data_IF_932910941704
#
_entry.id   IF_932910941704
#
_cell.length_a   1.000
_cell.length_b   1.000
_cell.length_c   1.000
_cell.angle_alpha   90.00
_cell.angle_beta   90.00
_cell.angle_gamma   90.00
#
_symmetry.space_group_name_H-M   'P 1'
#
loop_
_entity.id
_entity.type
_entity.pdbx_description
1 polymer ?
#
# COMPACT_ATOMS: atom_id res chain seq x y z
N UNK A 1 -55.87 -9.97 -47.65
CA UNK A 1 -55.58 -9.43 -46.52
C UNK A 1 -55.14 -10.44 -45.49
N UNK A 2 -53.70 -10.41 -45.14
CA UNK A 2 -53.00 -11.04 -44.36
C UNK A 2 -52.87 -10.74 -42.93
N UNK A 3 -53.08 -11.63 -42.26
CA UNK A 3 -53.24 -11.27 -40.71
C UNK A 3 -52.01 -10.80 -40.09
N UNK A 4 -51.36 -10.04 -39.64
CA UNK A 4 -50.36 -9.37 -38.39
C UNK A 4 -50.45 -9.39 -37.30
N UNK A 5 -49.81 -10.79 -37.05
CA UNK A 5 -49.31 -11.44 -35.90
C UNK A 5 -48.82 -10.21 -35.10
N UNK A 6 -49.07 -10.42 -33.53
CA UNK A 6 -48.43 -9.18 -33.08
C UNK A 6 -47.34 -9.71 -32.04
N UNK A 7 -46.03 -9.24 -32.63
CA UNK A 7 -44.70 -9.93 -32.02
C UNK A 7 -45.05 -9.60 -30.06
N UNK A 8 -44.99 -10.43 -29.66
CA UNK A 8 -44.86 -10.54 -28.38
C UNK A 8 -43.48 -10.22 -28.25
N UNK A 9 -42.97 -8.54 -27.51
CA UNK A 9 -41.61 -8.69 -27.40
C UNK A 9 -41.66 -9.18 -26.15
N UNK A 10 -40.68 -10.07 -25.55
CA UNK A 10 -39.86 -10.87 -24.55
C UNK A 10 -38.85 -9.85 -24.31
N UNK A 11 -38.73 -9.02 -23.39
CA UNK A 11 -37.96 -8.13 -22.67
C UNK A 11 -37.53 -9.32 -21.70
N UNK A 12 -36.51 -10.06 -21.91
CA UNK A 12 -35.69 -10.73 -20.68
C UNK A 12 -34.61 -9.50 -20.12
N UNK A 13 -35.39 -8.13 -19.27
CA UNK A 13 -35.14 -8.28 -17.99
C UNK A 13 -33.78 -9.13 -16.98
N UNK A 14 -32.69 -9.17 -17.70
CA UNK A 14 -31.19 -9.01 -16.73
C UNK A 14 -31.53 -8.58 -15.90
N UNK A 15 -32.35 -8.87 -14.72
CA UNK A 15 -31.95 -7.64 -13.37
C UNK A 15 -30.70 -8.04 -13.30
N UNK A 16 -29.98 -6.99 -13.62
CA UNK A 16 -28.30 -6.92 -12.68
C UNK A 16 -28.85 -6.69 -11.47
N UNK A 17 -28.86 -7.85 -10.77
CA UNK A 17 -28.56 -7.70 -8.92
C UNK A 17 -28.03 -6.53 -8.88
N UNK A 18 -28.41 -5.89 -7.70
CA UNK A 18 -27.50 -4.74 -7.48
C UNK A 18 -26.48 -5.42 -6.50
N UNK A 19 -25.04 -5.31 -6.40
CA UNK A 19 -24.31 -6.17 -5.58
C UNK A 19 -24.40 -5.78 -4.27
N UNK A 20 -24.75 -6.51 -3.06
CA UNK A 20 -24.96 -5.91 -1.76
C UNK A 20 -24.06 -4.91 -1.11
N UNK A 21 -24.63 -4.13 -0.23
CA UNK A 21 -23.47 -2.76 -0.08
C UNK A 21 -22.38 -3.62 0.66
N UNK A 22 -22.91 -4.49 1.67
CA UNK A 22 -21.90 -5.35 2.57
C UNK A 22 -20.68 -5.64 1.71
N UNK A 23 -21.12 -6.25 0.80
CA UNK A 23 -19.69 -6.98 -0.30
C UNK A 23 -18.44 -6.13 -0.63
N UNK A 24 -19.36 -5.02 -1.27
CA UNK A 24 -18.25 -4.06 -1.53
C UNK A 24 -17.39 -3.21 -0.24
N UNK A 25 -18.58 -3.14 0.69
CA UNK A 25 -17.55 -2.19 1.88
C UNK A 25 -16.72 -2.95 2.45
N UNK A 26 -16.83 -4.55 2.78
CA UNK A 26 -16.01 -5.53 3.15
C UNK A 26 -14.91 -5.48 2.25
N UNK A 27 -14.83 -5.81 1.14
CA UNK A 27 -13.75 -5.45 0.57
C UNK A 27 -13.01 -4.20 -0.06
N UNK A 28 -13.45 -3.36 0.23
CA UNK A 28 -12.86 -1.72 0.32
C UNK A 28 -12.17 -1.71 1.33
N UNK A 29 -12.98 -2.20 2.35
CA UNK A 29 -12.29 -1.65 3.96
C UNK A 29 -11.49 -2.74 4.13
N UNK A 30 -11.19 -4.02 3.72
CA UNK A 30 -10.07 -4.98 3.88
C UNK A 30 -8.98 -4.45 2.98
N UNK A 31 -9.14 -3.59 1.62
CA UNK A 31 -8.17 -3.24 0.88
C UNK A 31 -7.40 -1.74 1.45
N UNK A 32 -8.40 -1.48 1.85
CA UNK A 32 -7.80 -0.37 2.67
C UNK A 32 -7.44 -0.42 3.83
N UNK A 33 -7.37 -1.41 4.74
CA UNK A 33 -6.43 -1.97 5.85
C UNK A 33 -5.41 -2.51 5.76
N UNK A 34 -5.05 -3.29 4.50
CA UNK A 34 -3.58 -3.43 3.68
C UNK A 34 -3.01 -2.53 3.54
N UNK A 35 -3.64 -1.77 2.53
CA UNK A 35 -2.89 -0.65 2.05
C UNK A 35 -2.53 0.47 2.84
N UNK A 36 -3.26 0.71 4.07
CA UNK A 36 -2.93 1.56 5.25
C UNK A 36 -1.26 0.76 6.25
N UNK A 37 -1.94 -0.78 6.23
CA UNK A 37 -0.08 -0.87 6.71
C UNK A 37 1.13 -0.94 5.90
N UNK A 38 0.95 -1.05 4.25
CA UNK A 38 1.96 -0.48 3.32
C UNK A 38 3.08 0.38 3.39
N UNK A 39 1.31 1.97 3.95
CA UNK A 39 2.22 3.04 4.18
C UNK A 39 2.84 3.15 5.86
N UNK A 40 2.19 2.35 6.67
CA UNK A 40 2.79 2.40 7.93
C UNK A 40 3.91 1.81 7.90
N UNK A 41 4.55 1.02 7.21
CA UNK A 41 5.90 0.19 6.79
C UNK A 41 6.68 1.10 5.90
N UNK A 42 6.44 1.86 5.66
CA UNK A 42 7.06 2.88 4.61
C UNK A 42 8.11 3.79 6.36
N UNK A 43 7.24 3.77 7.26
CA UNK A 43 7.67 4.41 8.53
C UNK A 43 8.01 3.68 9.84
N UNK A 44 8.31 2.01 8.89
CA UNK A 44 8.66 1.45 10.33
C UNK A 44 10.27 1.95 11.16
N UNK A 45 11.09 2.48 10.38
CA UNK A 45 12.53 2.88 11.08
C UNK A 45 13.11 4.60 10.90
N UNK A 46 12.20 5.43 10.17
CA UNK A 46 12.36 6.79 10.39
C UNK A 46 12.14 7.16 11.43
N UNK A 47 10.87 6.76 12.42
CA UNK A 47 10.83 7.07 13.65
C UNK A 47 11.75 6.61 14.51
N UNK A 48 12.39 5.72 14.91
CA UNK A 48 13.22 5.21 15.35
C UNK A 48 14.69 5.60 15.25
N UNK A 49 15.16 6.55 14.39
CA UNK A 49 16.32 7.16 14.06
C UNK A 49 17.31 7.82 15.49
N UNK A 50 16.52 8.45 16.14
CA UNK A 50 17.53 8.92 17.39
C UNK A 50 17.26 7.89 18.04
N UNK A 51 17.06 6.73 18.10
CA UNK A 51 17.29 5.26 19.25
C UNK A 51 18.18 4.87 18.34
N UNK A 52 18.50 4.77 16.67
CA UNK A 52 19.49 4.07 16.13
C UNK A 52 21.07 4.63 15.99
N UNK A 53 20.72 6.11 16.10
CA UNK A 53 21.50 7.45 16.52
C UNK A 53 22.37 6.83 17.76
N UNK A 54 22.00 6.92 18.96
CA UNK A 54 22.49 6.47 20.30
C UNK A 54 22.72 5.32 20.33
N UNK A 55 22.46 4.57 19.44
CA UNK A 55 23.15 2.72 20.32
C UNK A 55 24.41 2.74 19.27
N UNK A 56 23.83 2.89 18.20
CA UNK A 56 25.01 2.69 16.88
C UNK A 56 25.99 3.78 16.58
N UNK A 57 25.73 5.21 16.96
CA UNK A 57 26.71 6.13 16.51
C UNK A 57 26.30 6.56 14.63
N UNK A 58 25.22 5.87 14.12
CA UNK A 58 25.04 6.25 12.83
C UNK A 58 24.78 7.21 12.36
N UNK A 59 25.08 8.00 11.40
CA UNK A 59 25.35 9.25 10.70
C UNK A 59 23.46 8.69 9.98
N UNK A 60 23.49 10.34 9.65
CA UNK A 60 22.52 10.95 9.02
C UNK A 60 22.12 9.95 7.27
N UNK A 61 23.35 10.47 6.69
CA UNK A 61 23.58 9.62 5.50
C UNK A 61 23.19 8.18 5.30
N UNK A 62 23.94 7.07 6.58
CA UNK A 62 23.51 5.66 6.74
C UNK A 62 21.91 5.30 6.72
N UNK A 63 21.55 6.38 7.71
CA UNK A 63 20.00 6.16 7.86
C UNK A 63 19.12 6.72 6.77
N UNK A 64 19.53 7.42 5.83
CA UNK A 64 19.20 7.94 4.43
C UNK A 64 19.20 6.70 3.53
N UNK A 65 20.68 6.12 3.22
CA UNK A 65 20.83 4.68 2.49
C UNK A 65 19.74 3.56 2.90
N UNK A 66 19.19 3.64 4.20
CA UNK A 66 18.13 2.95 4.87
C UNK A 66 16.68 3.08 4.23
N UNK A 67 16.55 4.32 4.24
CA UNK A 67 14.99 4.83 3.40
C UNK A 67 15.15 4.54 1.83
N UNK A 68 16.66 4.79 1.37
CA UNK A 68 17.19 4.73 -0.34
C UNK A 68 16.74 3.21 -0.42
N UNK A 69 17.17 2.07 0.22
CA UNK A 69 16.95 0.56 0.18
C UNK A 69 15.73 0.51 -0.02
N UNK A 70 14.73 0.92 0.93
CA UNK A 70 12.89 0.66 0.82
C UNK A 70 12.65 1.58 -0.25
N UNK A 71 12.89 2.54 -0.72
CA UNK A 71 12.04 3.00 -1.83
C UNK A 71 12.56 2.69 -3.18
N UNK A 72 14.02 2.41 -3.19
CA UNK A 72 14.51 1.50 -4.82
C UNK A 72 13.91 0.49 -4.95
N UNK A 73 13.59 -0.56 -3.95
CA UNK A 73 13.26 -2.06 -4.02
C UNK A 73 11.82 -2.10 -4.17
N UNK A 74 10.82 -1.16 -3.11
CA UNK A 74 9.49 -0.51 -3.17
C UNK A 74 9.64 -0.35 -5.49
N UNK A 75 10.22 0.90 -5.23
CA UNK A 75 9.85 1.36 -6.89
C UNK A 75 9.68 0.83 -8.17
N UNK A 76 11.20 -0.14 -8.18
CA UNK A 76 11.46 -1.50 -8.77
C UNK A 76 10.44 -2.42 -9.12
N UNK A 77 10.45 -3.08 -7.51
CA UNK A 77 9.29 -3.64 -7.88
C UNK A 77 7.79 -3.46 -7.92
N UNK A 78 7.57 -2.74 -7.80
CA UNK A 78 5.89 -2.31 -7.94
C UNK A 78 6.07 -1.84 -9.54
N UNK A 79 6.99 -1.51 -10.11
CA UNK A 79 7.16 -1.32 -12.01
C UNK A 79 6.50 -2.98 -12.39
N UNK A 80 7.51 -3.96 -11.68
CA UNK A 80 7.38 -5.62 -12.11
C UNK A 80 5.75 -6.27 -11.47
N UNK A 81 5.74 -6.06 -10.83
CA UNK A 81 4.62 -6.49 -9.35
C UNK A 81 3.35 -6.71 -10.56
N UNK A 82 2.98 -5.90 -11.45
CA UNK A 82 1.88 -6.09 -12.72
C UNK A 82 1.92 -7.34 -12.92
N UNK A 83 2.71 -7.65 -13.63
CA UNK A 83 3.32 -9.09 -14.88
C UNK A 83 3.20 -10.48 -13.49
N UNK A 84 3.66 -10.27 -12.01
CA UNK A 84 3.38 -11.43 -11.15
C UNK A 84 1.83 -11.37 -11.08
N UNK A 85 1.14 -10.16 -10.54
CA UNK A 85 -0.37 -10.26 -10.28
C UNK A 85 -0.88 -10.92 -11.40
N UNK A 86 -0.83 -10.45 -12.29
CA UNK A 86 -1.47 -10.90 -13.33
C UNK A 86 -1.33 -12.49 -13.82
N UNK A 87 -0.19 -13.06 -13.56
CA UNK A 87 0.16 -14.63 -13.58
C UNK A 87 -0.31 -15.33 -12.40
N UNK A 88 -0.25 -14.81 -11.03
CA UNK A 88 -0.38 -15.72 -9.99
C UNK A 88 -1.75 -15.27 -9.37
N UNK A 89 -2.18 -13.92 -9.76
CA UNK A 89 -3.43 -13.36 -8.93
C UNK A 89 -2.56 -12.52 -7.80
N UNK A 90 -4.02 -11.34 -7.40
CA UNK A 90 -3.87 -10.22 -6.58
C UNK A 90 -3.37 -10.73 -5.07
N UNK A 91 -4.60 -11.74 -4.65
CA UNK A 91 -4.59 -12.44 -3.08
C UNK A 91 -3.51 -13.08 -3.05
N UNK A 92 -2.43 -13.96 -3.25
CA UNK A 92 -1.35 -14.40 -3.14
C UNK A 92 -0.20 -13.26 -2.93
N UNK A 93 -0.40 -12.51 -3.83
CA UNK A 93 0.68 -11.34 -3.79
C UNK A 93 0.37 -10.38 -2.64
N UNK A 94 -0.76 -10.05 -2.18
CA UNK A 94 -0.86 -9.37 -0.86
C UNK A 94 -0.48 -10.06 0.53
N UNK A 95 -0.56 -11.56 0.47
CA UNK A 95 0.01 -12.28 1.33
C UNK A 95 1.23 -12.40 1.67
N UNK A 96 1.71 -12.55 0.68
CA UNK A 96 3.35 -12.69 0.53
C UNK A 96 3.57 -11.00 0.94
N UNK A 97 3.39 -9.92 0.76
CA UNK A 97 3.35 -8.42 0.61
C UNK A 97 3.35 -8.48 2.15
N UNK A 98 2.44 -9.04 3.05
CA UNK A 98 2.03 -8.38 4.63
C UNK A 98 3.05 -9.63 5.29
N UNK A 99 3.30 -11.00 4.47
CA UNK A 99 4.36 -11.79 5.40
C UNK A 99 5.62 -10.79 5.04
N UNK A 100 5.89 -10.58 4.33
CA UNK A 100 7.13 -9.73 3.99
C UNK A 100 7.70 -8.51 5.08
N UNK A 101 6.59 -7.89 5.38
CA UNK A 101 6.44 -6.49 5.94
C UNK A 101 6.66 -7.42 7.95
N UNK A 102 6.20 -8.60 8.05
CA UNK A 102 6.19 -8.94 9.25
C UNK A 102 7.86 -9.68 9.41
N UNK A 103 8.15 -10.39 8.41
CA UNK A 103 9.68 -10.63 8.43
C UNK A 103 10.93 -9.33 8.79
N UNK A 104 10.31 -7.79 8.00
CA UNK A 104 10.83 -6.86 8.39
C UNK A 104 11.25 -6.15 9.48
N UNK A 105 10.31 -6.40 9.89
CA UNK A 105 9.59 -6.03 11.64
C UNK A 105 10.42 -6.88 12.64
N UNK A 106 10.23 -8.45 12.14
CA UNK A 106 11.23 -9.41 12.88
C UNK A 106 12.72 -8.99 13.12
N UNK A 107 13.32 -8.75 11.62
CA UNK A 107 14.32 -8.83 11.11
C UNK A 107 14.89 -7.37 11.80
N UNK A 108 14.01 -6.74 11.83
CA UNK A 108 14.19 -4.59 13.10
C UNK A 108 14.74 -5.37 14.07
N UNK A 109 13.59 -5.88 14.64
CA UNK A 109 13.34 -5.89 15.90
C UNK A 109 14.83 -6.51 16.80
N UNK A 110 15.48 -7.47 15.95
CA UNK A 110 16.74 -8.69 16.03
C UNK A 110 17.34 -7.97 15.58
N UNK A 111 18.01 -7.10 14.64
CA UNK A 111 19.10 -6.47 14.32
C UNK A 111 20.26 -6.16 15.32
N UNK A 112 21.33 -6.57 15.35
CA UNK A 112 22.85 -5.82 15.71
C UNK A 112 23.59 -4.97 15.80
N UNK A 113 23.46 -4.56 14.26
CA UNK A 113 24.06 -3.70 13.53
C UNK A 113 22.94 -3.71 12.10
N UNK A 114 23.88 -2.41 11.31
CA UNK A 114 23.59 -1.94 9.80
C UNK A 114 22.88 -2.63 8.90
N UNK A 115 23.38 -4.15 8.80
CA UNK A 115 23.48 -5.04 8.17
C UNK A 115 21.88 -5.88 8.11
N UNK A 116 21.89 -5.72 9.26
CA UNK A 116 20.20 -6.15 9.92
C UNK A 116 18.91 -4.68 9.64
N UNK A 117 19.70 -3.77 9.41
CA UNK A 117 18.93 -2.54 9.64
C UNK A 117 18.97 -2.96 7.76
N UNK A 118 19.68 -2.76 7.28
CA UNK A 118 19.69 -3.22 5.78
C UNK A 118 18.69 -4.37 5.07
N UNK A 119 18.93 -4.96 5.78
CA UNK A 119 17.90 -6.48 5.17
C UNK A 119 16.33 -6.33 5.66
N UNK A 120 16.10 -5.79 6.44
CA UNK A 120 15.06 -4.83 7.58
C UNK A 120 14.30 -3.84 6.52
N UNK A 121 14.96 -3.06 5.75
CA UNK A 121 14.50 -2.29 5.06
C UNK A 121 14.10 -2.65 3.91
N UNK A 122 15.28 -3.57 2.84
CA UNK A 122 15.30 -4.16 1.84
C UNK A 122 13.75 -4.97 2.08
N UNK A 123 13.22 -6.15 2.89
CA UNK A 123 11.92 -6.81 3.13
C UNK A 123 10.72 -5.57 3.23
N UNK A 124 10.79 -4.49 3.90
CA UNK A 124 9.95 -3.79 4.06
C UNK A 124 9.28 -2.95 2.43
N UNK A 125 10.78 -2.70 1.71
CA UNK A 125 10.46 -2.16 0.31
C UNK A 125 10.21 -3.46 -0.78
N UNK A 126 10.61 -4.46 -0.09
CA UNK A 126 9.58 -5.86 -0.75
C UNK A 126 8.26 -6.36 -0.82
N UNK A 127 7.42 -5.62 0.09
CA UNK A 127 6.27 -5.99 0.84
C UNK A 127 5.63 -5.14 -0.04
N UNK A 128 6.00 -3.78 0.47
CA UNK A 128 5.18 -2.51 -0.48
C UNK A 128 5.10 -2.45 -1.77
N UNK A 129 6.28 -3.58 -2.65
CA UNK A 129 6.26 -3.22 -4.00
C UNK A 129 4.87 -3.64 -4.59
N UNK A 130 4.31 -4.47 -4.47
CA UNK A 130 3.15 -5.02 -5.11
C UNK A 130 2.00 -4.49 -4.40
N UNK A 131 1.68 -3.62 -3.81
CA UNK A 131 0.85 -3.02 -3.01
C UNK A 131 -0.22 -2.16 -4.02
N UNK A 132 0.02 -1.37 -4.75
CA UNK A 132 -0.71 -0.74 -5.43
C UNK A 132 -1.33 -1.52 -6.74
N UNK A 133 -0.16 -2.57 -7.73
CA UNK A 133 -0.96 -3.41 -8.25
C UNK A 133 -1.75 -4.21 -7.83
N UNK A 134 -1.89 -5.11 -6.52
CA UNK A 134 -2.52 -6.06 -6.28
C UNK A 134 -4.16 -4.91 -5.63
N UNK A 135 -3.89 -3.81 -4.76
CA UNK A 135 -5.00 -3.26 -4.37
C UNK A 135 -6.04 -2.64 -6.03
N UNK A 136 -5.38 -2.15 -6.76
CA UNK A 136 -6.09 -1.80 -7.91
C UNK A 136 -6.52 -2.70 -8.76
N UNK A 137 -5.83 -4.18 -8.73
CA UNK A 137 -6.58 -5.12 -9.33
C UNK A 137 -7.65 -6.03 -8.40
N UNK A 138 -7.55 -6.09 -7.15
CA UNK A 138 -8.59 -6.24 -6.47
C UNK A 138 -10.10 -5.29 -6.57
N UNK A 139 -10.31 -3.92 -6.17
CA UNK A 139 -11.11 -2.93 -6.46
C UNK A 139 -11.75 -3.02 -7.91
N UNK A 140 -10.82 -3.06 -8.89
CA UNK A 140 -11.58 -3.06 -10.16
C UNK A 140 -12.60 -4.34 -10.55
N UNK A 141 -12.17 -5.48 -9.67
CA UNK A 141 -12.98 -6.79 -10.14
C UNK A 141 -13.40 -7.22 -9.22
N UNK A 142 -13.92 -6.80 -7.65
CA UNK A 142 -14.23 -7.15 -6.74
C UNK A 142 -15.28 -6.14 -6.14
N UNK A 143 -15.21 -4.70 -6.98
CA UNK A 143 -16.22 -3.84 -6.03
C UNK A 143 -17.14 -3.27 -7.46
N UNK A 144 -18.28 -3.07 -7.13
CA UNK A 144 -19.42 -2.78 -8.43
C UNK A 144 -18.95 -1.36 -8.88
N UNK A 145 -19.12 -1.10 -10.13
CA UNK A 145 -18.66 0.10 -11.01
C UNK A 145 -19.23 1.33 -9.96
N UNK A 146 -20.41 1.45 -9.34
CA UNK A 146 -20.62 2.48 -8.92
C UNK A 146 -20.50 2.62 -7.73
N UNK A 147 -19.86 2.08 -6.71
CA UNK A 147 -18.98 2.22 -5.87
C UNK A 147 -16.98 2.03 -5.45
N UNK A 148 -16.89 2.07 -7.04
CA UNK A 148 -15.86 2.08 -7.63
C UNK A 148 -14.47 3.08 -6.47
N UNK A 149 -15.06 4.27 -7.43
CA UNK A 149 -14.87 5.39 -6.68
C UNK A 149 -14.73 6.10 -5.23
N UNK A 150 -15.77 5.32 -4.53
CA UNK A 150 -15.62 5.32 -3.09
C UNK A 150 -14.40 4.40 -2.65
N UNK A 151 -14.32 3.40 -3.20
CA UNK A 151 -13.25 2.24 -2.73
C UNK A 151 -11.93 3.19 -2.90
N UNK A 152 -11.72 3.75 -4.36
CA UNK A 152 -10.33 4.64 -4.62
C UNK A 152 -9.58 5.71 -3.51
N UNK A 153 -11.43 6.38 -3.09
CA UNK A 153 -11.23 7.18 -1.81
C UNK A 153 -10.52 6.74 -0.67
N UNK A 154 -11.25 5.64 -0.68
CA UNK A 154 -11.22 4.59 1.14
C UNK A 154 -9.39 4.12 0.92
N UNK A 155 -9.17 3.83 -0.25
CA UNK A 155 -7.48 3.54 -0.19
C UNK A 155 -6.51 4.73 -0.06
N UNK A 156 -7.00 5.78 -0.47
CA UNK A 156 -6.02 6.86 -0.40
C UNK A 156 -5.99 7.68 1.02
N UNK A 157 -7.23 7.53 1.23
CA UNK A 157 -6.98 8.23 3.04
C UNK A 157 -6.62 7.04 3.86
N UNK A 158 -6.53 5.63 3.49
CA UNK A 158 -6.33 4.57 4.07
C UNK A 158 -4.40 4.93 4.55
N UNK A 159 -3.68 4.70 3.16
CA UNK A 159 -2.80 5.30 2.86
C UNK A 159 -2.28 6.60 3.86
N UNK A 160 -2.73 7.29 3.66
CA UNK A 160 -2.37 8.60 4.74
C UNK A 160 -2.46 8.12 5.77
N UNK A 161 -3.26 7.93 6.46
CA UNK A 161 -4.07 6.81 8.35
C UNK A 161 -2.59 6.46 8.44
N UNK A 162 -2.04 5.14 7.46
CA UNK A 162 -1.24 4.49 7.28
C UNK A 162 0.32 5.27 7.85
N UNK A 163 0.55 6.05 7.37
CA UNK A 163 1.78 6.87 7.46
C UNK A 163 1.58 7.75 9.08
N UNK A 164 0.17 8.65 9.12
CA UNK A 164 0.11 9.51 10.37
C UNK A 164 0.29 8.42 11.40
N UNK A 165 -0.07 6.97 11.44
CA UNK A 165 -0.34 6.31 12.90
C UNK A 165 1.40 5.40 12.73
N UNK A 166 2.24 5.36 12.42
CA UNK A 166 3.17 4.95 12.30
C UNK A 166 4.25 5.65 13.31
N UNK A 167 4.59 6.92 12.79
CA UNK A 167 5.56 7.97 14.18
C UNK A 167 4.98 8.05 15.30
N UNK A 168 3.58 7.77 15.13
CA UNK A 168 3.43 7.64 17.07
C UNK A 168 2.97 6.77 17.66
N UNK A 169 3.08 5.26 16.84
CA UNK A 169 2.84 3.89 17.64
C UNK A 169 4.78 3.82 17.55
N UNK A 170 4.98 3.64 16.65
CA UNK A 170 6.53 3.42 16.83
C UNK A 170 7.44 4.52 17.83
N UNK A 171 7.62 5.34 17.25
CA UNK A 171 8.15 6.24 18.85
C UNK A 171 7.22 6.55 20.08
N UNK A 172 6.14 5.88 19.97
CA UNK A 172 5.46 5.88 21.46
C UNK A 172 6.03 4.47 22.41
N UNK A 173 5.73 3.24 21.60
CA UNK A 173 6.23 2.06 22.10
C UNK A 173 7.53 2.18 22.69
N UNK A 174 8.68 2.97 21.17
CA UNK A 174 9.94 3.18 21.94
C UNK A 174 10.33 3.49 22.91
N UNK A 175 9.95 4.84 23.00
CA UNK A 175 9.32 5.94 24.63
C UNK A 175 8.93 4.70 26.18
N UNK A 176 7.87 4.46 25.69
CA UNK A 176 7.13 3.52 26.70
C UNK A 176 8.05 2.48 27.39
N UNK A 177 8.52 2.02 26.40
CA UNK A 177 9.21 0.69 26.73
C UNK A 177 11.23 0.69 26.98
N UNK A 178 11.39 2.07 26.49
CA UNK A 178 12.89 2.15 26.12
C UNK A 178 13.59 1.57 25.28
N UNK A 179 12.76 0.88 24.09
CA UNK A 179 12.96 -0.53 23.36
C UNK A 179 13.08 0.10 21.94
N UNK A 180 13.70 0.27 20.93
CA UNK A 180 12.63 0.31 19.55
C UNK A 180 12.83 -0.76 19.12
N UNK A 181 13.75 -1.74 19.67
CA UNK A 181 13.78 -3.22 19.11
C UNK A 181 11.88 -3.82 19.80
N UNK A 182 11.39 -3.53 20.60
CA UNK A 182 10.34 -3.34 21.20
C UNK A 182 9.44 -2.92 19.89
N UNK A 183 9.24 -1.57 19.81
CA UNK A 183 8.65 -1.18 18.47
C UNK A 183 8.56 -1.81 17.63
N UNK A 184 9.77 -2.15 16.98
CA UNK A 184 9.73 -2.98 15.44
C UNK A 184 9.29 -4.33 15.39
N UNK A 185 9.32 -5.37 16.82
CA UNK A 185 8.65 -6.25 17.16
C UNK A 185 7.23 -6.29 16.98
N UNK A 186 6.07 -5.60 17.79
CA UNK A 186 5.19 -4.53 17.57
C UNK A 186 4.47 -4.48 16.18
N UNK A 187 5.31 -3.65 15.38
CA UNK A 187 5.40 -3.54 13.59
C UNK A 187 5.30 -4.82 13.06
N UNK A 188 6.40 -6.04 13.77
CA UNK A 188 5.79 -7.28 13.15
C UNK A 188 4.67 -7.93 13.49
N UNK A 189 4.27 -7.91 14.98
CA UNK A 189 2.74 -8.31 15.25
C UNK A 189 1.82 -7.51 14.67
N UNK A 190 1.77 -6.06 14.31
CA UNK A 190 0.60 -5.78 13.84
C UNK A 190 0.35 -6.18 11.81
N UNK A 191 1.94 -6.99 11.59
CA UNK A 191 1.82 -6.95 10.43
C UNK A 191 1.05 -8.60 10.07
N UNK A 192 1.43 -9.77 11.42
CA UNK A 192 0.91 -10.63 10.92
C UNK A 192 -0.48 -10.73 11.42
N UNK A 193 -1.07 -9.67 12.53
CA UNK A 193 -2.59 -9.26 12.88
C UNK A 193 -3.22 -8.69 11.45
N UNK A 194 -2.57 -8.28 10.46
CA UNK A 194 -3.15 -7.40 9.26
C UNK A 194 -3.48 -8.70 8.03
N UNK A 195 -1.99 -9.81 8.33
CA UNK A 195 -2.55 -10.98 7.50
C UNK A 195 -3.23 -11.90 7.86
N UNK A 196 -3.32 -11.86 9.24
CA UNK A 196 -4.23 -13.41 9.89
C UNK A 196 -5.75 -12.44 9.08
N UNK A 197 -6.67 -11.70 9.75
CA UNK A 197 -7.88 -10.46 8.92
C UNK A 197 -7.62 -11.02 7.50
N UNK A 198 -6.25 -10.69 6.93
CA UNK A 198 -6.67 -10.99 5.38
C UNK A 198 -6.80 -12.48 4.92
N UNK A 199 -5.92 -13.32 5.52
CA UNK A 199 -6.22 -14.93 5.61
C UNK A 199 -8.40 -15.00 5.70
N UNK A 200 -8.39 -14.94 6.96
CA UNK A 200 -9.51 -15.19 7.56
C UNK A 200 -10.76 -14.79 6.35
N UNK A 201 -10.48 -13.30 5.55
CA UNK A 201 -11.06 -12.76 4.50
C UNK A 201 -10.93 -13.30 3.51
N UNK A 202 -10.15 -14.23 2.84
CA UNK A 202 -9.46 -14.05 1.87
C UNK A 202 -10.47 -14.55 0.58
N UNK A 203 -11.73 -15.33 1.25
CA UNK A 203 -12.61 -15.00 -0.09
C UNK A 203 -13.32 -13.50 -1.33
N UNK A 204 -12.71 -12.63 -0.12
CA UNK A 204 -13.20 -11.03 -0.47
C UNK A 204 -12.19 -10.72 -1.39
N UNK A 205 -10.79 -10.93 -0.97
CA UNK A 205 -10.03 -10.74 -2.25
C UNK A 205 -9.56 -11.57 -3.06
N UNK A 206 -10.25 -12.69 -3.72
CA UNK A 206 -10.22 -13.40 -4.36
C UNK A 206 -10.89 -12.66 -5.99
N UNK A 207 -9.14 -12.08 -6.48
CA UNK A 207 -9.29 -11.58 -7.81
C UNK A 207 -10.00 -12.64 -9.13
N UNK A 208 -9.88 -13.54 -8.74
CA UNK A 208 -10.54 -14.50 -9.94
C UNK A 208 -11.77 -14.91 -9.75
N UNK A 209 -12.45 -14.31 -8.99
CA UNK A 209 -14.02 -14.25 -8.87
C UNK A 209 -14.63 -13.50 -7.84
N UNK A 210 -15.86 -13.32 -9.27
CA UNK A 210 -16.36 -12.11 -9.28
C UNK A 210 -17.35 -11.52 -10.05
N UNK A 211 -18.37 -10.85 -10.49
CA UNK A 211 -19.20 -10.73 -11.50
C UNK A 211 -18.21 -9.98 -12.51
N UNK A 212 -17.24 -9.01 -12.07
CA UNK A 212 -16.78 -7.86 -12.50
C UNK A 212 -15.37 -8.23 -13.36
N UNK A 213 -15.22 -9.17 -12.48
CA UNK A 213 -13.90 -10.29 -13.01
C UNK A 213 -14.08 -11.04 -14.80
N UNK A 214 -15.35 -10.90 -15.05
CA UNK A 214 -16.10 -11.84 -16.37
C UNK A 214 -16.26 -10.59 -17.43
N UNK A 215 -16.84 -9.35 -16.72
CA UNK A 215 -16.86 -8.32 -17.80
C UNK A 215 -15.45 -8.16 -18.25
N UNK A 216 -14.98 -7.49 -17.49
CA UNK A 216 -13.68 -6.87 -17.42
C UNK A 216 -12.36 -7.72 -18.75
N UNK A 217 -13.17 -9.18 -18.48
CA UNK A 217 -12.49 -10.13 -19.90
C UNK A 217 -13.40 -9.80 -21.18
N UNK A 218 -14.36 -10.45 -21.10
CA UNK A 218 -15.86 -9.78 -21.88
C UNK A 218 -14.88 -8.11 -22.87
N UNK A 219 -14.94 -7.38 -22.49
CA UNK A 219 -14.71 -5.84 -22.74
C UNK A 219 -13.36 -6.02 -23.31
N UNK A 220 -12.03 -6.70 -23.18
CA UNK A 220 -11.05 -6.59 -23.41
C UNK A 220 -11.10 -7.95 -25.13
N UNK A 221 -11.92 -8.61 -25.28
CA UNK A 221 -12.21 -9.29 -26.26
C UNK A 221 -12.64 -8.98 -26.91
N UNK A 222 -13.68 -8.31 -26.93
CA UNK A 222 -14.60 -7.35 -26.97
C UNK A 222 -13.81 -5.85 -28.16
N UNK A 223 -12.84 -5.53 -27.71
CA UNK A 223 -12.11 -4.64 -28.50
C UNK A 223 -10.32 -5.62 -28.75
N UNK A 224 -10.68 -6.77 -29.93
CA UNK A 224 -9.52 -7.33 -30.76
C UNK A 224 -8.43 -6.01 -31.20
N UNK A 225 -7.90 -5.22 -30.23
CA UNK A 225 -6.72 -4.18 -30.61
C UNK A 225 -5.68 -5.55 -30.89
N UNK A 226 -4.40 -5.35 -31.72
CA UNK A 226 -3.39 -5.93 -32.49
C UNK A 226 -2.77 -6.34 -30.87
N UNK A 227 -2.17 -7.31 -30.98
CA UNK A 227 -1.64 -7.58 -29.43
C UNK A 227 0.02 -6.24 -29.77
N UNK A 228 -0.15 -5.28 -29.26
CA UNK A 228 0.88 -4.49 -29.14
C UNK A 228 2.09 -4.87 -27.71
N UNK A 229 3.08 -4.38 -28.12
CA UNK A 229 3.94 -4.91 -27.23
C UNK A 229 3.97 -4.53 -25.67
N UNK A 230 4.50 -5.43 -25.02
CA UNK A 230 4.19 -5.16 -23.71
C UNK A 230 4.56 -3.92 -22.74
N UNK A 231 5.53 -3.13 -23.38
CA UNK A 231 5.73 -2.21 -22.93
C UNK A 231 5.69 -0.70 -23.95
N UNK A 232 4.96 -1.38 -25.05
CA UNK A 232 4.21 0.11 -25.40
C UNK A 232 3.99 1.27 -25.05
N UNK A 233 3.39 1.17 -23.78
CA UNK A 233 2.99 2.46 -23.13
C UNK A 233 4.10 3.22 -22.98
N UNK A 234 5.14 3.18 -22.62
CA UNK A 234 6.42 3.95 -22.24
C UNK A 234 6.80 4.72 -23.82
N UNK A 235 5.61 4.40 -25.08
CA UNK A 235 6.32 5.64 -26.48
C UNK A 235 5.08 6.82 -25.64
N UNK A 236 4.12 6.75 -24.87
CA UNK A 236 3.12 7.85 -24.76
C UNK A 236 4.24 8.71 -23.64
N UNK A 237 4.22 9.86 -23.61
CA UNK A 237 4.89 10.88 -22.97
C UNK A 237 3.65 11.47 -21.95
N UNK A 238 2.52 11.44 -22.04
CA UNK A 238 1.56 11.04 -20.63
C UNK A 238 2.40 10.43 -19.50
N UNK A 239 2.80 8.98 -19.93
CA UNK A 239 3.45 8.27 -18.88
C UNK A 239 4.47 8.65 -18.10
N UNK A 240 5.43 9.29 -19.07
CA UNK A 240 6.50 10.01 -18.45
C UNK A 240 6.41 11.49 -18.14
N UNK A 241 5.15 12.13 -18.10
CA UNK A 241 5.06 13.35 -17.23
C UNK A 241 4.48 13.12 -16.01
N UNK A 242 3.62 11.62 -15.99
CA UNK A 242 2.93 11.40 -14.70
C UNK A 242 3.97 10.52 -13.97
N UNK A 243 4.94 10.13 -14.69
CA UNK A 243 6.10 9.00 -13.58
C UNK A 243 6.89 10.40 -13.12
N UNK A 244 7.64 11.35 -13.96
CA UNK A 244 7.93 12.68 -13.20
C UNK A 244 7.22 13.19 -12.43
N UNK A 245 5.81 13.47 -12.45
CA UNK A 245 5.03 14.04 -11.12
C UNK A 245 5.35 13.12 -10.01
N UNK A 246 5.12 12.30 -9.95
CA UNK A 246 4.96 11.04 -9.34
C UNK A 246 6.32 10.97 -8.06
N UNK A 247 7.36 11.33 -9.08
CA UNK A 247 8.66 10.64 -8.75
C UNK A 247 9.26 12.02 -7.68
N UNK A 248 8.70 13.30 -8.46
CA UNK A 248 9.22 14.13 -7.68
C UNK A 248 8.73 14.80 -6.45
N UNK A 249 6.95 14.39 -6.23
CA UNK A 249 6.17 14.67 -5.09
C UNK A 249 6.83 13.25 -3.89
N UNK A 250 7.10 11.95 -4.54
CA UNK A 250 7.64 10.95 -3.42
C UNK A 250 8.84 11.59 -2.87
N UNK A 251 9.92 12.39 -3.80
CA UNK A 251 11.26 12.73 -2.98
C UNK A 251 10.94 13.73 -2.04
N UNK A 252 10.06 14.49 -2.52
CA UNK A 252 9.89 15.54 -1.39
C UNK A 252 9.72 14.80 -0.42
N UNK A 253 7.87 14.07 -0.61
CA UNK A 253 7.61 13.54 0.45
C UNK A 253 7.89 12.83 1.92
N UNK A 254 8.75 11.63 0.83
CA UNK A 254 9.91 11.29 1.67
C UNK A 254 11.34 11.57 2.82
N UNK A 255 12.06 13.07 1.92
CA UNK A 255 12.61 13.72 2.76
C UNK A 255 11.61 14.08 4.33
N UNK A 256 10.36 14.59 4.19
CA UNK A 256 9.78 15.32 5.28
C UNK A 256 9.38 13.46 5.98
N UNK A 257 8.73 12.60 5.35
CA UNK A 257 8.41 11.65 6.37
C UNK A 257 9.82 11.32 7.01
N UNK A 258 11.01 11.42 6.41
CA UNK A 258 12.15 10.13 7.00
C UNK A 258 12.76 11.17 7.79
N UNK A 259 12.76 12.63 7.73
CA UNK A 259 13.97 13.97 8.31
C UNK A 259 13.21 14.71 9.39
N UNK A 260 11.97 14.92 9.04
CA UNK A 260 11.28 16.37 9.93
C UNK A 260 11.40 16.09 11.23
N UNK A 261 11.30 14.71 11.95
CA UNK A 261 11.03 14.50 13.50
C UNK A 261 12.48 15.12 13.82
N UNK A 262 13.67 14.13 13.32
CA UNK A 262 15.06 14.21 13.60
C UNK A 262 15.67 15.37 13.67
N UNK A 263 15.25 16.61 12.63
CA UNK A 263 15.39 17.99 12.29
C UNK A 263 14.73 18.54 12.88
N UNK A 264 13.82 18.83 13.45
CA UNK A 264 13.04 19.58 14.86
C UNK A 264 13.66 19.50 15.67
N UNK A 265 13.87 18.27 16.67
CA UNK A 265 14.84 17.45 17.11
C UNK A 265 16.39 18.54 17.65
N UNK A 266 16.72 18.17 16.64
CA UNK A 266 18.46 19.22 16.11
C UNK A 266 18.30 20.37 16.28
N UNK A 267 17.60 21.24 15.41
CA UNK A 267 17.18 22.20 15.61
C UNK A 267 16.25 23.15 16.73
N UNK A 268 15.13 22.53 17.60
CA UNK A 268 14.19 23.03 18.13
C UNK A 268 14.63 22.75 19.67
N UNK A 269 15.47 21.32 19.74
CA UNK A 269 15.50 21.06 21.08
C UNK A 269 14.32 20.26 21.67
N UNK A 270 13.14 19.81 20.54
CA UNK A 270 11.82 19.21 20.66
C UNK A 270 11.86 17.88 21.17
N UNK A 271 11.15 17.30 21.98
CA UNK A 271 10.91 16.24 22.61
C UNK A 271 10.74 15.24 21.61
N UNK A 272 10.99 13.70 21.25
CA UNK A 272 10.53 12.82 20.17
C UNK A 272 9.07 12.56 19.85
N UNK A 273 8.12 12.70 21.32
CA UNK A 273 6.73 12.73 21.22
C UNK A 273 6.43 14.02 20.27
N UNK A 274 7.12 15.18 20.71
CA UNK A 274 6.36 16.19 20.09
C UNK A 274 6.94 16.42 18.69
N UNK A 275 7.76 15.79 18.34
CA UNK A 275 7.83 15.65 16.89
C UNK A 275 7.41 15.00 15.91
N UNK A 276 6.80 13.71 16.49
CA UNK A 276 5.90 12.66 16.20
C UNK A 276 4.69 13.29 16.01
N UNK A 277 4.36 13.61 16.95
CA UNK A 277 2.91 14.17 16.82
C UNK A 277 3.04 15.52 15.07
N UNK A 278 4.16 16.42 15.10
CA UNK A 278 3.97 17.19 14.40
C UNK A 278 3.96 16.23 12.67
N UNK A 279 5.05 15.04 12.41
CA UNK A 279 4.76 14.55 11.45
C UNK A 279 3.07 14.02 11.46
N UNK A 280 2.28 13.10 12.54
CA UNK A 280 1.62 12.82 12.53
C UNK A 280 0.62 13.91 12.07
N UNK A 281 0.45 15.25 12.54
CA UNK A 281 -0.58 16.24 11.71
C UNK A 281 -0.56 16.20 10.77
N UNK A 282 1.09 16.68 10.19
CA UNK A 282 1.22 16.99 8.56
C UNK A 282 0.13 16.01 7.89
N UNK A 283 0.79 14.54 8.37
CA UNK A 283 -0.08 13.58 7.36
C UNK A 283 -1.48 13.15 7.33
N UNK A 284 -1.91 13.81 8.78
CA UNK A 284 -3.24 13.98 8.44
C UNK A 284 -4.27 15.63 7.94
N UNK A 285 -3.44 16.67 8.04
CA UNK A 285 -3.76 17.28 7.50
C UNK A 285 -4.19 16.69 5.34
N UNK A 286 -2.69 16.41 5.15
CA UNK A 286 -2.27 16.10 3.86
C UNK A 286 -4.01 14.65 3.44
N UNK A 287 -4.25 13.94 4.36
CA UNK A 287 -5.38 13.45 4.52
C UNK A 287 -6.60 13.79 4.15
N UNK A 288 -7.38 15.35 4.81
CA UNK A 288 -7.91 16.30 4.68
C UNK A 288 -8.14 16.85 3.30
N UNK A 289 -6.93 17.07 2.50
CA UNK A 289 -7.62 17.58 1.26
C UNK A 289 -6.36 18.56 1.25
#
# INVERSE_FOLDING_TARGET
>A
MPKINPMTSASSGTSSGAVPFRQDARTIGLVGLAHGSSHFFHMLLPPLFPWLIAEFGFSYSELGVLVSVFFVISGVGQALSGFLVDRVGARPVMFFALSSFAASGLVAGTAQGYGGLVVAAALAGLGNAPFHPVDFTILNKRVSPQRLGHGFAVHGISGNLGWATAPVFMAGIATATGSWRTASLCGAAFALLVLAIMVINRDALDDRQGEWAHQAKGAASAQAVKPEHPMAFLKLPSVWLCFSFFFWSTCALSAIQSFASPALQSMYGLPLSVTAMVVTGYMLCGAAG
#
